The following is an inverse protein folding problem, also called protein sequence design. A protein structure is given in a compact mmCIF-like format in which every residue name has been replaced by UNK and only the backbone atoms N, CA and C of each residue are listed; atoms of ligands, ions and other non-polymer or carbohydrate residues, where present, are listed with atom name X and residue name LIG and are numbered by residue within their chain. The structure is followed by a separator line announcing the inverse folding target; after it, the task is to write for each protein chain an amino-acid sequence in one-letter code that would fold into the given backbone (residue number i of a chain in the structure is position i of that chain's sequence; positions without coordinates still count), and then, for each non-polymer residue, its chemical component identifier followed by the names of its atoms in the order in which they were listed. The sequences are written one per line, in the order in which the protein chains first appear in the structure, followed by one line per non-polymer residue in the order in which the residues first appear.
data_IF_251683739541
#
_entry.id   IF_251683739541
#
_cell.length_a   1.000
_cell.length_b   1.000
_cell.length_c   1.000
_cell.angle_alpha   90.00
_cell.angle_beta   90.00
_cell.angle_gamma   90.00
#
_symmetry.space_group_name_H-M   'P 1'
#
loop_
_entity.id
_entity.type
_entity.pdbx_description
1 polymer ?
#
# COMPACT_ATOMS: atom_id res chain seq x y z
N UNK A 1 -8.78 -6.35 -4.07
CA UNK A 1 -9.85 -5.65 -3.68
C UNK A 1 -9.81 -5.45 -2.05
N UNK A 2 -10.43 -4.45 -1.63
CA UNK A 2 -10.14 -4.04 -0.70
C UNK A 2 -11.11 -2.99 0.02
N UNK A 3 -11.32 -3.16 1.45
CA UNK A 3 -12.63 -1.61 1.86
C UNK A 3 -12.00 -0.62 1.59
N UNK A 4 -12.83 0.43 1.68
CA UNK A 4 -13.03 1.92 1.67
C UNK A 4 -13.36 2.60 3.22
N UNK A 5 -13.42 2.95 4.30
CA UNK A 5 -14.26 3.04 5.39
C UNK A 5 -13.06 4.20 5.87
N UNK A 6 -14.16 4.87 7.07
CA UNK A 6 -13.68 6.10 7.47
C UNK A 6 -13.40 5.56 9.08
N UNK A 7 -13.23 4.97 9.69
CA UNK A 7 -12.64 3.76 10.65
C UNK A 7 -11.49 2.84 10.57
N UNK A 8 -10.16 2.43 11.11
CA UNK A 8 -9.80 1.09 11.20
C UNK A 8 -10.49 -0.32 11.51
N UNK A 9 -11.52 -0.35 12.35
CA UNK A 9 -12.60 -1.04 13.11
C UNK A 9 -13.80 -1.47 11.94
N UNK A 10 -14.15 -0.35 11.41
CA UNK A 10 -15.02 -0.58 9.93
C UNK A 10 -13.95 -1.55 8.95
N UNK A 11 -13.10 -1.29 8.50
CA UNK A 11 -12.37 -1.86 7.11
C UNK A 11 -12.03 -3.19 7.88
N UNK A 12 -11.47 -3.12 9.31
CA UNK A 12 -10.84 -4.59 9.86
C UNK A 12 -12.78 -5.59 10.08
N UNK A 13 -14.01 -5.03 9.95
CA UNK A 13 -14.89 -5.53 9.92
C UNK A 13 -15.52 -5.88 8.12
N UNK A 14 -15.07 -4.76 7.53
CA UNK A 14 -15.56 -5.01 5.95
C UNK A 14 -15.04 -5.87 5.40
N UNK A 15 -13.58 -5.60 5.70
CA UNK A 15 -12.48 -6.96 5.23
C UNK A 15 -12.91 -8.17 5.73
N UNK A 16 -13.17 -8.33 6.68
CA UNK A 16 -13.39 -10.58 6.96
C UNK A 16 -14.47 -10.69 6.56
N UNK A 17 -15.51 -9.74 6.66
CA UNK A 17 -17.08 -10.23 5.80
C UNK A 17 -16.55 -10.07 4.32
N UNK A 18 -15.60 -9.96 3.93
CA UNK A 18 -15.70 -10.12 2.61
C UNK A 18 -14.47 -11.27 1.86
N UNK A 19 -13.67 -11.95 3.29
CA UNK A 19 -13.30 -13.22 2.90
C UNK A 19 -14.14 -14.29 3.06
N UNK A 20 -14.32 -15.41 2.06
CA UNK A 20 -14.99 -16.33 2.05
C UNK A 20 -14.71 -17.40 3.65
N UNK A 21 -15.45 -18.52 3.71
CA UNK A 21 -15.00 -19.51 4.67
C UNK A 21 -15.09 -19.33 5.93
N UNK A 22 -14.86 -17.83 6.26
CA UNK A 22 -14.68 -17.40 7.81
C UNK A 22 -15.78 -17.14 9.06
N UNK A 23 -15.78 -18.26 10.05
CA UNK A 23 -16.98 -17.71 10.96
C UNK A 23 -16.93 -16.31 11.38
N UNK A 24 -17.61 -15.28 10.76
CA UNK A 24 -17.41 -13.80 11.10
C UNK A 24 -17.62 -13.48 13.00
N UNK A 25 -17.87 -14.38 13.73
CA UNK A 25 -18.09 -13.97 14.86
C UNK A 25 -16.81 -14.32 15.37
N UNK A 26 -16.06 -15.79 15.57
CA UNK A 26 -14.76 -15.82 15.62
C UNK A 26 -13.62 -15.01 15.49
N UNK A 27 -14.13 -15.09 14.46
CA UNK A 27 -13.18 -14.06 13.55
C UNK A 27 -13.27 -12.16 14.27
N UNK A 28 -14.16 -11.85 14.32
CA UNK A 28 -14.20 -10.80 14.86
C UNK A 28 -13.99 -10.52 16.56
N UNK A 29 -14.31 -11.74 17.36
CA UNK A 29 -13.59 -12.12 18.84
C UNK A 29 -12.27 -11.79 18.87
N UNK A 30 -11.32 -12.44 17.76
CA UNK A 30 -9.83 -12.61 17.88
C UNK A 30 -9.70 -11.13 17.77
N UNK A 31 -9.73 -10.32 16.13
CA UNK A 31 -9.86 -8.84 16.05
C UNK A 31 -9.93 -8.54 17.34
N UNK A 32 -10.64 -8.20 18.26
CA UNK A 32 -11.41 -7.09 19.38
C UNK A 32 -10.07 -7.51 20.24
N UNK A 33 -9.91 -9.10 20.41
CA UNK A 33 -8.95 -9.79 21.46
C UNK A 33 -7.62 -9.05 21.01
N UNK A 34 -7.27 -9.29 20.18
CA UNK A 34 -5.67 -8.52 19.28
C UNK A 34 -5.75 -7.36 19.71
N UNK A 35 -6.48 -6.21 19.06
CA UNK A 35 -6.66 -5.30 19.63
C UNK A 35 -6.81 -4.54 21.12
N UNK A 36 -7.27 -5.62 21.85
CA UNK A 36 -7.45 -4.80 23.56
C UNK A 36 -5.99 -5.09 24.18
N UNK A 37 -5.14 -6.69 23.42
CA UNK A 37 -3.84 -7.05 23.90
C UNK A 37 -3.12 -6.11 23.25
N UNK A 38 -3.05 -5.01 22.26
CA UNK A 38 -2.13 -4.78 21.59
C UNK A 38 -1.38 -3.54 22.37
N UNK A 39 -0.11 -3.78 22.60
CA UNK A 39 0.82 -2.69 23.22
C UNK A 39 1.88 -1.59 22.11
N UNK A 40 1.64 -0.80 22.30
CA UNK A 40 2.32 -0.17 21.04
C UNK A 40 4.11 -0.20 21.34
N UNK A 41 4.39 -0.03 23.02
CA UNK A 41 5.52 0.25 23.42
C UNK A 41 6.89 -0.79 23.17
N UNK A 42 6.03 -2.41 22.98
CA UNK A 42 6.64 -3.36 22.35
C UNK A 42 6.85 -4.06 20.93
N UNK A 43 6.46 -2.49 20.06
CA UNK A 43 6.41 -2.71 18.65
C UNK A 43 7.49 -2.21 18.11
N UNK A 44 8.20 -3.07 17.03
CA UNK A 44 9.21 -2.40 16.16
C UNK A 44 9.08 -2.29 15.18
N UNK A 45 8.73 -0.79 14.91
CA UNK A 45 8.36 -0.20 13.43
C UNK A 45 9.67 0.29 12.52
N UNK A 46 9.68 -0.34 11.31
CA UNK A 46 10.49 -0.17 10.72
C UNK A 46 10.19 0.56 9.51
N UNK A 47 11.20 1.86 9.42
CA UNK A 47 10.87 2.88 7.95
C UNK A 47 12.02 2.56 7.21
N UNK A 48 12.17 2.52 5.71
CA UNK A 48 12.90 2.04 4.63
C UNK A 48 12.97 3.26 4.61
N UNK A 49 14.86 3.31 4.48
CA UNK A 49 15.89 4.32 4.21
C UNK A 49 15.70 4.68 2.89
N UNK A 50 15.05 4.21 1.63
CA UNK A 50 15.13 5.06 0.61
C UNK A 50 14.05 4.45 -0.62
N UNK A 51 14.00 4.62 -1.60
CA UNK A 51 12.64 4.69 -2.46
C UNK A 51 11.56 5.15 -1.94
N UNK A 52 10.58 4.75 -0.80
CA UNK A 52 9.56 5.20 -0.46
C UNK A 52 9.20 7.35 -0.23
N UNK A 53 10.68 7.52 0.62
CA UNK A 53 10.93 9.09 0.23
C UNK A 53 11.95 9.48 -0.39
N UNK A 54 12.43 8.93 -1.53
CA UNK A 54 12.46 9.81 -2.55
C UNK A 54 11.48 10.37 -3.71
N UNK A 55 11.90 11.35 -3.82
CA UNK A 55 10.95 12.34 -4.55
C UNK A 55 9.56 12.18 -3.97
N UNK A 56 9.66 13.05 -2.77
CA UNK A 56 8.35 13.14 -2.30
C UNK A 56 8.13 14.59 -2.09
N UNK A 57 6.46 14.89 -1.76
CA UNK A 57 5.91 16.47 -1.15
C UNK A 57 6.87 16.79 0.18
N UNK A 58 6.83 18.23 -0.06
CA UNK A 58 7.60 18.12 1.80
C UNK A 58 6.38 18.39 2.34
N UNK A 59 5.31 18.68 2.19
CA UNK A 59 3.98 18.38 3.22
C UNK A 59 3.58 17.00 3.92
N UNK A 60 3.93 16.16 2.41
CA UNK A 60 3.60 14.64 2.69
C UNK A 60 5.05 14.23 3.71
N UNK A 61 5.73 14.60 3.37
CA UNK A 61 7.64 13.84 3.47
C UNK A 61 7.25 14.79 5.55
N UNK A 62 6.71 15.67 5.44
CA UNK A 62 6.42 16.75 6.91
C UNK A 62 5.37 15.75 7.79
N UNK A 63 4.26 15.24 7.31
CA UNK A 63 3.54 14.76 8.06
C UNK A 63 3.85 13.41 8.44
N UNK A 64 4.03 13.00 7.61
CA UNK A 64 5.07 11.34 7.37
C UNK A 64 6.11 11.58 8.96
N UNK A 65 6.84 12.39 8.87
CA UNK A 65 7.72 12.43 9.67
C UNK A 65 7.01 12.73 11.54
N UNK A 66 6.21 13.81 11.31
CA UNK A 66 5.27 14.32 12.66
C UNK A 66 4.42 13.06 13.10
N UNK A 67 4.01 11.82 12.42
CA UNK A 67 3.41 10.86 12.38
C UNK A 67 4.28 9.66 13.04
N UNK A 68 5.59 9.65 12.71
CA UNK A 68 6.46 8.80 13.39
C UNK A 68 7.15 9.13 14.83
N UNK A 69 7.16 10.32 14.77
CA UNK A 69 7.82 10.95 15.86
C UNK A 69 6.37 10.74 16.92
N UNK A 70 5.59 11.05 16.78
CA UNK A 70 4.13 10.59 17.47
C UNK A 70 4.05 9.30 18.40
N UNK A 71 4.32 8.32 17.05
CA UNK A 71 4.42 6.76 17.64
C UNK A 71 5.88 6.98 18.66
N UNK A 72 6.77 7.10 18.07
CA UNK A 72 8.06 7.14 18.81
C UNK A 72 7.55 7.74 20.31
N UNK A 73 7.46 8.33 20.24
CA UNK A 73 6.98 9.03 22.03
C UNK A 73 5.77 8.49 22.54
N UNK A 74 5.08 7.81 21.69
CA UNK A 74 3.90 6.84 22.53
C UNK A 74 4.41 5.59 23.20
N UNK A 75 5.76 5.08 22.28
CA UNK A 75 6.57 4.14 22.68
C UNK A 75 7.49 3.27 22.29
N UNK A 76 6.50 3.30 20.49
CA UNK A 76 7.32 2.43 20.01
C UNK A 76 8.64 2.45 19.64
N UNK A 77 9.08 1.52 18.84
CA UNK A 77 10.83 1.75 18.64
C UNK A 77 10.78 1.88 16.97
N UNK A 78 11.26 2.55 16.64
CA UNK A 78 11.96 3.42 15.50
C UNK A 78 12.43 2.66 14.69
N UNK A 79 12.90 1.51 13.73
CA UNK A 79 14.52 1.55 13.16
C UNK A 79 14.09 1.74 11.88
N UNK A 80 15.45 2.16 11.14
CA UNK A 80 15.96 2.15 9.77
C UNK A 80 15.69 1.00 9.01
N UNK A 81 15.40 0.62 8.33
CA UNK A 81 15.89 -0.97 6.96
C UNK A 81 15.87 -0.63 5.71
N UNK A 82 17.13 -1.54 5.19
CA UNK A 82 17.24 -1.41 4.25
C UNK A 82 16.11 -2.39 3.23
N UNK A 83 15.86 -2.05 2.37
CA UNK A 83 14.76 -3.18 1.37
C UNK A 83 15.45 -3.36 0.78
N UNK A 84 15.05 -4.60 -0.28
CA UNK A 84 15.42 -5.14 -1.49
C UNK A 84 15.43 -4.25 -2.56
N UNK A 85 15.36 -4.39 -3.97
CA UNK A 85 15.97 -3.28 -4.64
C UNK A 85 14.49 -3.35 -5.32
N UNK A 86 13.54 -1.87 -4.91
CA UNK A 86 12.36 -2.66 -5.43
C UNK A 86 11.90 -1.52 -6.78
N UNK A 87 13.35 -0.99 -7.30
CA UNK A 87 13.05 -0.27 -8.50
C UNK A 87 13.16 -1.78 -10.28
N UNK A 88 13.24 -2.87 -9.87
CA UNK A 88 13.25 -4.50 -10.16
C UNK A 88 11.37 -4.48 -10.35
N UNK A 89 10.60 -3.85 -9.40
CA UNK A 89 9.23 -4.27 -9.29
C UNK A 89 8.51 -3.64 -10.03
N UNK A 90 9.04 -2.21 -10.76
CA UNK A 90 8.61 -1.18 -11.62
C UNK A 90 8.98 -1.96 -12.89
N UNK A 91 9.25 -2.78 -13.60
CA UNK A 91 9.66 -3.82 -14.66
C UNK A 91 8.61 -4.70 -14.80
N UNK A 92 8.47 -5.69 -13.43
CA UNK A 92 7.29 -6.81 -13.03
C UNK A 92 6.61 -6.72 -12.76
N UNK A 93 6.07 -5.72 -12.40
CA UNK A 93 4.97 -5.37 -11.96
C UNK A 93 3.72 -4.95 -12.88
N UNK A 94 4.22 -4.08 -13.96
CA UNK A 94 3.41 -3.62 -14.68
C UNK A 94 3.35 -5.07 -16.13
N UNK A 95 3.92 -6.14 -16.11
CA UNK A 95 3.79 -7.43 -16.76
C UNK A 95 2.98 -8.43 -16.13
N UNK A 96 2.95 -8.22 -15.25
CA UNK A 96 2.15 -9.33 -14.39
C UNK A 96 0.60 -8.93 -14.66
N UNK A 97 0.53 -7.75 -14.05
CA UNK A 97 -0.87 -6.91 -14.01
C UNK A 97 -1.81 -6.92 -15.27
N UNK A 98 -0.71 -6.28 -16.05
CA UNK A 98 -1.37 -6.07 -17.97
C UNK A 98 -1.61 -7.27 -18.15
N UNK A 99 -0.86 -8.43 -18.13
CA UNK A 99 -0.79 -9.72 -18.91
C UNK A 99 -2.35 -10.14 -18.14
N UNK A 100 -2.55 -10.34 -16.61
CA UNK A 100 -3.80 -10.54 -15.86
C UNK A 100 -5.16 -9.89 -16.36
N UNK A 101 -4.88 -8.52 -16.22
CA UNK A 101 -6.14 -7.80 -17.08
C UNK A 101 -6.29 -8.35 -17.90
N UNK A 102 -5.77 -8.15 -18.60
CA UNK A 102 -6.01 -8.59 -19.87
C UNK A 102 -6.95 -10.29 -20.30
N UNK A 103 -5.94 -11.01 -20.06
CA UNK A 103 -6.38 -12.37 -19.58
C UNK A 103 -8.18 -12.64 -18.92
N UNK A 104 -8.45 -11.80 -18.41
CA UNK A 104 -9.54 -11.72 -17.68
C UNK A 104 -10.34 -11.23 -18.51
N UNK A 105 -10.11 -9.98 -18.99
CA UNK A 105 -11.45 -9.10 -19.90
C UNK A 105 -11.29 -9.55 -21.22
N UNK A 106 -10.87 -10.32 -21.62
CA UNK A 106 -10.55 -10.67 -23.53
C UNK A 106 -11.84 -10.85 -23.71
N UNK A 107 -12.38 -11.90 -23.38
CA UNK A 107 -13.70 -12.15 -24.06
C UNK A 107 -14.70 -10.72 -24.29
N UNK A 108 -14.74 -9.74 -22.99
CA UNK A 108 -15.37 -8.55 -23.08
C UNK A 108 -15.14 -7.61 -24.11
N UNK A 109 -13.53 -6.98 -23.96
CA UNK A 109 -13.18 -6.42 -24.67
C UNK A 109 -13.22 -6.47 -26.23
N UNK A 110 -13.25 -7.65 -26.59
CA UNK A 110 -13.72 -8.06 -28.42
C UNK A 110 -15.49 -8.33 -28.16
N UNK A 111 -16.22 -8.29 -27.31
CA UNK A 111 -17.66 -8.87 -27.53
C UNK A 111 -18.10 -7.01 -27.63
N UNK A 112 -17.70 -6.23 -26.51
CA UNK A 112 -17.93 -5.02 -25.94
C UNK A 112 -17.52 -3.91 -25.66
N UNK A 113 -16.36 -3.38 -27.00
CA UNK A 113 -15.28 -2.72 -26.81
C UNK A 113 -15.89 -1.16 -26.11
N UNK A 114 -16.99 -0.79 -26.70
CA UNK A 114 -17.64 0.55 -26.41
C UNK A 114 -17.97 0.36 -25.31
N UNK A 115 -18.29 -0.36 -24.38
CA UNK A 115 -18.93 -0.48 -22.90
C UNK A 115 -17.24 0.04 -21.97
N UNK A 116 -16.32 0.47 -22.21
CA UNK A 116 -14.89 0.65 -21.97
C UNK A 116 -14.73 2.38 -22.16
N UNK A 117 -14.20 2.61 -20.63
CA UNK A 117 -13.59 3.92 -21.03
C UNK A 117 -12.37 3.64 -22.15
N UNK A 118 -11.84 4.80 -23.04
CA UNK A 118 -10.93 4.48 -24.17
C UNK A 118 -9.94 4.64 -23.23
N UNK A 119 -9.47 5.02 -21.91
CA UNK A 119 -8.40 4.74 -21.49
C UNK A 119 -7.92 4.11 -20.81
N UNK A 120 -9.21 3.00 -20.88
CA UNK A 120 -9.16 1.71 -19.76
C UNK A 120 -8.72 0.75 -20.93
N UNK A 121 -9.55 0.80 -21.91
CA UNK A 121 -9.43 -0.16 -23.21
C UNK A 121 -7.95 -0.11 -23.91
N UNK A 122 -7.58 1.50 -23.73
CA UNK A 122 -6.47 1.08 -24.74
C UNK A 122 -5.22 0.36 -23.81
N UNK A 123 -5.76 0.99 -22.09
CA UNK A 123 -4.62 0.10 -21.15
C UNK A 123 -4.67 -1.41 -20.91
N UNK A 124 -5.67 -1.85 -21.56
CA UNK A 124 -5.89 -3.35 -21.50
C UNK A 124 -5.30 -4.03 -22.87
N UNK A 125 -5.49 -3.26 -23.52
CA UNK A 125 -4.96 -4.14 -24.71
C UNK A 125 -3.18 -4.41 -24.90
N UNK A 126 -3.10 -3.12 -24.26
CA UNK A 126 -1.39 -3.10 -23.53
C UNK A 126 -1.05 -4.91 -23.26
N UNK A 127 -2.14 -5.80 -22.27
CA UNK A 127 -1.71 -6.67 -22.09
C UNK A 127 -1.44 -8.01 -22.64
N UNK A 128 -1.43 -7.50 -24.29
CA UNK A 128 -1.38 -8.54 -25.29
C UNK A 128 0.32 -8.52 -25.60
N UNK A 129 0.93 -6.94 -25.05
CA UNK A 129 2.13 -6.94 -25.74
C UNK A 129 3.43 -8.21 -24.89
N UNK A 130 3.10 -8.04 -23.12
CA UNK A 130 4.39 -8.73 -23.05
C UNK A 130 4.58 -10.35 -23.45
N UNK A 131 5.46 -11.27 -23.51
CA UNK A 131 5.86 -12.07 -23.99
C UNK A 131 5.65 -13.17 -22.79
N UNK A 132 5.34 -14.69 -22.95
CA UNK A 132 5.13 -15.16 -21.90
C UNK A 132 6.57 -15.77 -20.79
N UNK A 133 7.98 -15.39 -21.59
CA UNK A 133 8.93 -15.47 -21.13
C UNK A 133 9.00 -14.76 -19.89
N UNK A 134 8.53 -13.02 -20.08
CA UNK A 134 8.79 -12.13 -19.06
C UNK A 134 7.55 -12.31 -18.06
N UNK A 135 6.67 -12.79 -18.51
CA UNK A 135 5.80 -13.36 -17.70
C UNK A 135 6.09 -13.82 -16.57
N UNK A 136 6.82 -15.33 -16.96
CA UNK A 136 7.49 -16.54 -15.76
C UNK A 136 8.58 -15.58 -15.41
N UNK A 137 9.17 -15.09 -15.72
CA UNK A 137 10.73 -14.31 -15.19
C UNK A 137 10.09 -13.36 -14.12
N UNK A 138 8.93 -12.20 -14.47
CA UNK A 138 8.38 -11.22 -13.02
C UNK A 138 7.95 -12.11 -12.53
N UNK A 139 7.16 -13.57 -12.64
CA UNK A 139 6.60 -13.95 -11.73
C UNK A 139 8.09 -14.79 -10.28
N UNK A 140 8.46 -15.22 -10.92
CA UNK A 140 9.89 -15.96 -10.27
C UNK A 140 10.63 -14.62 -9.44
N UNK A 141 10.56 -13.68 -9.98
CA UNK A 141 11.22 -12.29 -9.49
C UNK A 141 10.06 -11.85 -8.41
N UNK A 142 8.76 -12.05 -8.06
CA UNK A 142 7.83 -11.74 -7.30
C UNK A 142 8.48 -12.75 -6.32
N UNK A 143 8.34 -14.52 -6.42
CA UNK A 143 9.02 -14.82 -4.99
C UNK A 143 9.95 -14.64 -4.53
N UNK A 144 10.63 -14.24 -5.11
CA UNK A 144 12.42 -13.73 -4.52
C UNK A 144 12.18 -12.81 -3.60
N UNK A 145 11.58 -11.72 -4.49
CA UNK A 145 11.70 -10.04 -3.78
C UNK A 145 10.79 -10.49 -2.11
N UNK A 146 9.34 -11.12 -2.86
CA UNK A 146 8.79 -11.52 -1.22
C UNK A 146 9.05 -12.34 -0.11
N UNK A 147 9.64 -12.98 -0.70
CA UNK A 147 10.70 -13.86 0.25
C UNK A 147 11.87 -12.69 1.43
N UNK A 148 12.74 -11.98 0.41
CA UNK A 148 13.36 -10.65 1.15
C UNK A 148 12.84 -9.84 1.80
N UNK A 149 11.57 -8.92 1.32
CA UNK A 149 10.41 -7.93 2.03
C UNK A 149 10.47 -9.38 3.31
N UNK A 150 9.94 -10.39 3.37
CA UNK A 150 9.42 -11.23 4.52
C UNK A 150 10.46 -10.83 5.54
N UNK A 151 12.01 -11.05 4.79
CA UNK A 151 12.72 -11.49 5.92
C UNK A 151 13.02 -10.06 7.09
N UNK A 152 12.95 -9.12 6.52
CA UNK A 152 12.52 -7.51 7.25
C UNK A 152 11.78 -7.97 8.16
N UNK A 153 10.47 -8.92 8.56
CA UNK A 153 9.57 -8.81 9.64
C UNK A 153 10.22 -9.56 10.27
N UNK A 154 11.63 -10.18 10.40
CA UNK A 154 12.25 -11.02 11.47
C UNK A 154 12.42 -9.67 12.69
N UNK A 155 12.91 -8.67 12.31
CA UNK A 155 13.13 -8.00 13.26
C UNK A 155 12.17 -6.64 13.11
N UNK A 156 11.27 -6.35 12.54
CA UNK A 156 10.51 -5.00 12.73
C UNK A 156 8.80 -5.98 12.75
N UNK A 157 7.88 -5.36 13.53
CA UNK A 157 6.71 -5.87 13.40
C UNK A 157 5.89 -5.33 12.29
N UNK A 158 6.07 -3.97 11.76
CA UNK A 158 5.71 -3.84 10.60
C UNK A 158 6.34 -2.92 9.53
N UNK A 159 6.31 -2.16 8.82
CA UNK A 159 6.67 -1.17 7.77
C UNK A 159 5.87 0.22 7.69
N UNK A 160 6.04 1.43 7.56
CA UNK A 160 5.46 2.12 7.51
C UNK A 160 6.29 2.98 6.55
N UNK A 161 5.12 3.29 5.90
CA UNK A 161 5.75 4.34 4.52
C UNK A 161 4.81 5.19 4.31
N UNK A 162 5.11 6.45 3.31
CA UNK A 162 3.79 7.68 3.12
C UNK A 162 2.67 6.49 1.95
N UNK A 163 2.04 6.84 2.11
CA UNK A 163 0.97 6.16 0.92
C UNK A 163 1.24 6.57 -0.06
N UNK A 164 1.30 7.49 -0.48
CA UNK A 164 1.67 8.76 -1.56
C UNK A 164 2.47 9.49 -1.31
N UNK A 165 3.53 9.31 -2.27
CA UNK A 165 4.66 10.87 -2.63
C UNK A 165 4.16 11.60 -2.89
N UNK A 166 2.82 12.28 -2.95
CA UNK A 166 2.32 13.79 -3.73
C UNK A 166 0.91 14.00 -2.89
N UNK A 167 0.49 15.08 -2.69
CA UNK A 167 -0.94 15.76 -2.43
C UNK A 167 -2.05 15.08 -3.30
N UNK A 168 -3.17 15.27 -3.11
CA UNK A 168 -4.11 15.04 -4.14
C UNK A 168 -3.80 16.23 -5.63
N UNK A 169 -3.75 15.33 -6.52
CA UNK A 169 -3.83 16.60 -7.63
C UNK A 169 -4.97 16.94 -7.93
N UNK A 170 -5.32 17.83 -8.84
CA UNK A 170 -6.76 18.13 -9.66
C UNK A 170 -7.35 16.95 -10.38
N UNK A 171 -8.73 17.17 -10.63
CA UNK A 171 -9.15 16.48 -11.75
C UNK A 171 -8.44 16.36 -12.91
N UNK A 172 -8.61 15.41 -13.95
CA UNK A 172 -8.23 15.18 -14.81
C UNK A 172 -6.28 15.92 -15.18
N UNK A 173 -5.69 16.13 -13.72
CA UNK A 173 -4.15 16.19 -13.90
C UNK A 173 -3.31 15.50 -14.53
N UNK A 174 -2.71 15.32 -15.24
CA UNK A 174 -1.23 13.80 -16.08
C UNK A 174 -0.59 14.26 -15.54
N UNK A 175 0.30 15.36 -15.53
CA UNK A 175 1.51 15.59 -14.91
C UNK A 175 1.69 16.76 -13.66
N UNK A 176 2.71 16.69 -12.93
CA UNK A 176 2.91 17.62 -11.92
C UNK A 176 4.39 18.18 -12.03
N UNK A 177 5.05 18.51 -11.57
CA UNK A 177 6.58 19.39 -11.16
C UNK A 177 6.43 19.19 -9.69
N UNK A 178 7.42 17.96 -8.96
CA UNK A 178 7.85 17.78 -7.98
C UNK A 178 9.39 18.07 -7.76
N UNK A 179 9.88 18.94 -6.63
CA UNK A 179 11.59 19.21 -6.61
C UNK A 179 12.02 18.91 -8.27
N UNK A 180 11.43 20.59 -8.53
CA UNK A 180 11.86 20.46 -10.10
C UNK A 180 12.09 19.46 -11.26
N UNK A 181 10.99 17.78 -10.92
CA UNK A 181 11.50 17.46 -12.11
C UNK A 181 9.73 17.08 -12.09
N UNK A 182 9.80 16.57 -13.51
CA UNK A 182 8.14 16.89 -14.31
C UNK A 182 7.90 15.28 -13.94
N UNK A 183 6.39 15.16 -13.47
CA UNK A 183 6.20 13.39 -12.59
C UNK A 183 4.93 13.28 -13.65
N UNK A 184 4.37 11.87 -14.29
CA UNK A 184 3.67 11.48 -14.25
C UNK A 184 2.47 11.46 -13.02
N UNK A 185 1.45 11.89 -12.70
CA UNK A 185 0.06 11.67 -11.80
C UNK A 185 0.41 9.92 -11.44
N UNK A 186 0.00 9.41 -12.53
CA UNK A 186 -0.14 8.00 -12.58
C UNK A 186 0.79 7.09 -12.09
N UNK A 187 2.32 7.28 -12.03
CA UNK A 187 3.39 6.71 -11.87
C UNK A 187 3.72 7.12 -10.31
N UNK A 188 3.50 8.60 -10.06
CA UNK A 188 3.42 8.84 -8.44
C UNK A 188 2.39 8.18 -7.76
N UNK A 189 1.32 7.65 -8.11
CA UNK A 189 0.25 7.30 -7.48
C UNK A 189 0.40 6.15 -7.39
N UNK A 190 1.05 5.21 -7.98
CA UNK A 190 1.20 3.80 -8.59
C UNK A 190 2.75 3.69 -7.55
N UNK A 191 3.56 4.19 -7.28
CA UNK A 191 4.84 4.13 -7.02
C UNK A 191 4.93 3.47 -5.00
N UNK A 192 4.61 3.84 -4.41
CA UNK A 192 4.30 3.03 -3.05
C UNK A 192 3.23 2.15 -2.78
N UNK A 193 2.68 2.14 -4.08
CA UNK A 193 1.58 0.88 -4.06
C UNK A 193 1.89 0.01 -4.36
N UNK A 194 2.48 -0.01 -5.26
CA UNK A 194 2.54 -1.29 -6.27
C UNK A 194 3.69 -2.08 -5.33
N UNK A 195 4.68 -2.14 -4.74
CA UNK A 195 5.68 -3.12 -4.03
C UNK A 195 4.44 -3.93 -3.54
N UNK A 196 3.85 -3.65 -2.73
CA UNK A 196 2.78 -4.80 -1.90
C UNK A 196 1.61 -5.15 -2.45
N UNK A 197 1.49 -4.60 -3.78
CA UNK A 197 0.46 -5.43 -4.70
C UNK A 197 1.38 -6.41 -5.32
N UNK A 198 2.66 -6.12 -5.51
CA UNK A 198 3.63 -7.42 -6.36
C UNK A 198 3.42 -8.64 -5.36
N UNK A 199 4.17 -8.12 -4.01
CA UNK A 199 4.77 -9.05 -3.19
C UNK A 199 3.21 -9.82 -2.54
N UNK A 200 2.19 -8.87 -2.13
CA UNK A 200 1.39 -9.66 -1.93
C UNK A 200 0.93 -9.48 0.02
N UNK A 201 1.75 -8.48 0.42
CA UNK A 201 1.87 -8.56 1.79
C UNK A 201 0.83 -7.08 2.06
N UNK A 202 0.17 -7.85 3.55
CA UNK A 202 -1.12 -6.63 3.71
C UNK A 202 -0.39 -5.31 4.06
N UNK A 203 -1.25 -4.50 3.48
CA UNK A 203 -1.23 -2.54 3.43
C UNK A 203 -2.44 -2.31 3.78
N UNK A 204 -2.28 -1.10 4.54
CA UNK A 204 -3.41 0.01 5.30
C UNK A 204 -2.98 1.41 5.11
N UNK A 205 -3.82 2.25 4.67
CA UNK A 205 -3.25 3.38 4.64
C UNK A 205 -4.27 4.05 5.22
N UNK A 206 -3.65 5.01 6.49
CA UNK A 206 -4.71 5.59 7.59
C UNK A 206 -4.10 7.10 7.13
N UNK A 207 -5.16 8.27 8.13
CA UNK A 207 -4.62 9.55 7.67
C UNK A 207 -3.40 9.63 9.02
N UNK A 208 -2.69 10.44 8.67
CA UNK A 208 -1.06 10.86 9.26
C UNK A 208 -1.46 12.42 8.96
N UNK A 209 -2.08 12.99 8.54
CA UNK A 209 -1.84 14.94 8.57
C UNK A 209 -3.00 15.48 7.36
N UNK A 210 -2.65 16.61 7.35
CA UNK A 210 -3.35 17.66 6.38
C UNK A 210 -2.44 18.66 6.23
N UNK A 211 -2.35 18.40 4.33
CA UNK A 211 -1.66 19.75 3.78
C UNK A 211 -2.30 21.14 4.28
N UNK A 212 -1.68 22.19 3.90
CA UNK A 212 -1.92 23.76 4.06
C UNK A 212 -3.15 23.87 3.59
N UNK A 213 -3.57 23.15 2.73
CA UNK A 213 -4.91 23.71 1.90
C UNK A 213 -5.85 22.32 2.51
N UNK A 214 -5.74 21.38 3.48
CA UNK A 214 -7.19 21.09 4.32
C UNK A 214 -7.03 19.52 3.79
N UNK A 215 -6.08 19.22 2.53
CA UNK A 215 -6.47 17.81 1.98
C UNK A 215 -5.92 16.63 2.97
N UNK A 216 -6.12 15.44 3.35
CA UNK A 216 -5.87 14.83 4.02
C UNK A 216 -4.49 14.18 3.30
N UNK A 217 -3.12 13.67 4.18
CA UNK A 217 -2.18 13.02 4.13
C UNK A 217 -2.44 11.36 4.46
N UNK A 218 -1.71 10.05 3.89
CA UNK A 218 -1.57 9.36 4.38
C UNK A 218 0.04 8.54 4.96
N UNK A 219 -0.39 7.84 5.79
CA UNK A 219 0.77 6.96 6.08
C UNK A 219 0.12 5.62 5.75
N UNK A 220 0.87 4.76 5.00
CA UNK A 220 0.97 3.24 4.85
C UNK A 220 1.63 2.32 6.03
N UNK A 221 0.65 1.46 6.13
CA UNK A 221 1.35 0.27 7.17
C UNK A 221 1.11 -0.53 6.36
N UNK A 222 2.17 -1.75 6.26
CA UNK A 222 2.65 -2.79 5.71
C UNK A 222 2.74 -4.14 7.11
N UNK A 223 2.16 -5.09 6.76
CA UNK A 223 2.88 -6.01 7.53
C UNK A 223 3.14 -7.66 7.13
N UNK A 224 3.57 -8.07 7.52
CA UNK A 224 3.92 -9.96 7.15
C UNK A 224 2.57 -10.75 6.55
N UNK A 225 3.19 -11.31 5.68
CA UNK A 225 2.25 -12.46 5.05
C UNK A 225 0.81 -12.79 6.26
N UNK A 226 -0.32 -12.48 5.82
CA UNK A 226 -1.52 -13.39 6.21
C UNK A 226 -1.60 -12.71 8.06
N UNK A 227 -1.01 -11.64 8.05
CA UNK A 227 -1.16 -11.29 9.76
C UNK A 227 -2.17 -10.10 9.47
N UNK A 228 -2.77 -9.78 8.59
CA UNK A 228 -4.20 -9.03 8.52
C UNK A 228 -4.61 -8.39 10.16
N UNK A 229 -5.01 -9.41 10.70
CA UNK A 229 -5.47 -9.31 12.32
C UNK A 229 -4.71 -8.40 13.25
N UNK A 230 -3.06 -8.81 13.08
CA UNK A 230 -2.21 -7.78 13.84
C UNK A 230 -1.93 -6.12 13.29
N UNK A 231 -2.54 -6.62 12.13
CA UNK A 231 -1.99 -4.96 11.41
C UNK A 231 -3.12 -3.59 11.59
N UNK A 232 -4.57 -4.48 11.69
CA UNK A 232 -5.66 -3.92 11.74
C UNK A 232 -5.22 -3.45 13.60
N UNK A 233 -5.11 -3.99 14.47
CA UNK A 233 -4.81 -3.88 15.76
C UNK A 233 -3.54 -2.60 16.04
N UNK A 234 -2.85 -2.63 15.51
CA UNK A 234 -1.62 -1.37 14.65
C UNK A 234 -2.00 -0.56 14.14
N UNK A 235 -2.66 -0.34 12.97
CA UNK A 235 -3.53 1.02 12.57
C UNK A 235 -4.58 1.52 13.32
N UNK A 236 -5.10 0.51 14.08
CA UNK A 236 -6.12 1.55 15.24
C UNK A 236 -5.41 2.08 16.41
N UNK A 237 -4.12 1.67 16.91
CA UNK A 237 -3.48 2.50 17.66
C UNK A 237 -2.48 3.79 16.62
N UNK A 238 -2.42 3.51 15.61
CA UNK A 238 -1.90 4.65 14.98
C UNK A 238 -3.10 5.42 14.83
N UNK A 239 -4.46 5.27 14.26
CA UNK A 239 -5.35 6.14 14.02
C UNK A 239 -5.63 6.51 15.56
N UNK A 240 -5.02 6.14 16.80
CA UNK A 240 -5.95 7.10 17.76
C UNK A 240 -4.85 8.35 17.95
N UNK A 241 -3.49 7.72 17.78
CA UNK A 241 -2.41 8.99 18.31
C UNK A 241 -2.36 9.76 17.28
N UNK A 242 -2.43 9.45 15.58
CA UNK A 242 -2.71 10.29 14.87
C UNK A 242 -4.12 11.42 14.22
N UNK A 243 -4.97 10.61 14.77
CA UNK A 243 -6.30 11.54 14.87
C UNK A 243 -6.49 12.62 16.10
N UNK A 244 -5.59 12.58 16.95
CA UNK A 244 -5.48 13.63 18.19
C UNK A 244 -4.43 14.61 17.82
N UNK A 245 -3.83 14.89 16.78
CA UNK A 245 -3.57 15.98 16.38
C UNK A 245 -4.47 17.39 15.57
#
# INVERSE_FOLDING_TARGET
VGPLTRTVLDNAALFHAMIHGVDLNETWAKVEKVIADFDLSKTVIAVPDDYFLDDVDDEVQQAFTDAIQSLEAAGAQIRSISLPDLDRIRWAQPIVQKSEAYAIHERWIEARSKDYDPEVYERLLEGKQPKGYEYVRAIRMREEITQQVEACFKTADVLMTPTLPILPTNIDQRELILNGKTLKVRSALLKNXSPWNYTGHPALSVPCGRSKTGLPIGLQIIGPLHQEIKLYAFARQIERVTTAV
#
